data_IF_382199093769
#
_entry.id   IF_382199093769
#
_cell.length_a   1.000
_cell.length_b   1.000
_cell.length_c   1.000
_cell.angle_alpha   90.00
_cell.angle_beta   90.00
_cell.angle_gamma   90.00
#
_symmetry.space_group_name_H-M   'P 1'
#
loop_
_entity.id
_entity.type
_entity.pdbx_description
1 polymer ?
#
# COMPACT_ATOMS: atom_id res chain seq x y z
N UNK A 1 26.39 50.81 24.72
CA UNK A 1 26.27 49.74 25.14
C UNK A 1 26.05 48.30 24.46
N UNK A 2 26.86 46.86 24.35
CA UNK A 2 26.06 46.36 23.40
C UNK A 2 24.93 45.48 22.92
N UNK A 3 24.34 45.25 21.97
CA UNK A 3 23.59 44.20 21.55
C UNK A 3 23.33 43.07 22.65
N UNK A 4 21.84 42.40 23.03
CA UNK A 4 21.79 41.06 23.21
C UNK A 4 20.16 40.58 22.60
N UNK A 5 19.47 41.59 21.42
CA UNK A 5 19.15 40.27 20.61
C UNK A 5 19.14 38.93 20.48
N UNK A 6 18.87 38.02 21.36
CA UNK A 6 18.99 36.54 20.93
C UNK A 6 17.89 36.41 19.75
N UNK A 7 18.65 36.40 18.61
CA UNK A 7 17.89 35.78 17.43
C UNK A 7 17.80 34.48 17.56
N UNK A 8 17.08 33.89 17.89
CA UNK A 8 16.68 32.26 17.95
C UNK A 8 16.83 32.34 16.40
N UNK A 9 17.84 32.22 15.17
CA UNK A 9 17.37 31.72 13.54
C UNK A 9 16.82 30.08 13.82
N UNK A 10 15.59 29.67 14.26
CA UNK A 10 14.82 28.73 13.50
C UNK A 10 15.15 28.73 12.33
N UNK A 11 16.55 27.98 11.22
CA UNK A 11 16.13 27.51 9.75
C UNK A 11 14.91 27.55 9.51
N UNK A 12 13.75 28.51 9.26
CA UNK A 12 12.74 28.58 8.98
C UNK A 12 12.37 27.28 6.95
N UNK A 13 13.32 26.77 6.77
CA UNK A 13 13.12 26.00 5.28
C UNK A 13 12.79 24.86 5.59
N UNK A 14 13.28 24.15 6.22
CA UNK A 14 12.94 22.83 7.03
C UNK A 14 11.63 22.03 7.70
N UNK A 15 10.77 23.11 8.21
CA UNK A 15 9.93 22.68 9.02
C UNK A 15 8.10 22.73 8.37
N UNK A 16 7.89 22.85 7.10
CA UNK A 16 7.02 23.09 6.50
C UNK A 16 6.10 21.42 6.45
N UNK A 17 6.75 21.16 5.72
CA UNK A 17 6.10 19.99 5.68
C UNK A 17 5.53 19.01 6.28
N UNK A 18 6.81 18.74 7.60
CA UNK A 18 6.40 18.48 9.16
C UNK A 18 5.11 19.35 9.74
N UNK A 19 5.03 20.20 9.84
CA UNK A 19 3.88 21.26 10.18
C UNK A 19 2.80 20.61 9.70
N UNK A 20 2.37 20.65 7.92
CA UNK A 20 1.45 20.38 7.52
C UNK A 20 1.22 19.24 8.09
N UNK A 21 2.09 17.93 7.89
CA UNK A 21 1.56 16.81 8.33
C UNK A 21 1.01 16.73 9.97
N UNK A 22 1.83 17.70 10.99
CA UNK A 22 0.80 17.88 12.35
C UNK A 22 -0.09 18.29 11.97
N UNK A 23 -0.25 19.50 11.30
CA UNK A 23 -2.27 19.78 11.50
C UNK A 23 -2.76 19.11 10.47
N UNK A 24 -2.22 18.40 9.66
CA UNK A 24 -3.46 17.36 9.19
C UNK A 24 -3.60 15.93 10.13
N UNK A 25 -2.76 15.59 10.97
CA UNK A 25 -3.02 14.58 12.03
C UNK A 25 -3.40 14.94 12.76
N UNK A 26 -3.52 16.28 13.46
CA UNK A 26 -4.28 16.89 14.79
C UNK A 26 -5.24 17.58 14.43
N UNK A 27 -5.99 17.76 13.13
CA UNK A 27 -7.25 18.40 12.56
C UNK A 27 -8.47 17.24 12.83
N UNK A 28 -9.47 17.79 12.08
CA UNK A 28 -9.97 16.56 11.90
C UNK A 28 -10.00 15.51 11.33
N UNK A 29 -10.40 14.34 12.20
CA UNK A 29 -10.66 13.11 11.15
C UNK A 29 -10.71 13.12 9.68
N UNK A 30 -11.25 13.62 9.29
CA UNK A 30 -11.41 13.32 7.86
C UNK A 30 -10.59 14.25 6.64
N UNK A 31 -9.65 15.05 7.60
CA UNK A 31 -8.69 15.42 6.74
C UNK A 31 -7.42 14.52 6.51
N UNK A 32 -7.00 13.95 7.79
CA UNK A 32 -6.24 12.62 7.80
C UNK A 32 -6.92 11.56 6.56
N UNK A 33 -8.11 11.06 6.64
CA UNK A 33 -8.45 10.47 5.47
C UNK A 33 -8.64 10.69 4.36
N UNK A 34 -8.83 12.01 4.37
CA UNK A 34 -8.80 12.88 2.47
C UNK A 34 -7.69 13.17 2.29
N UNK A 35 -6.55 13.02 3.37
CA UNK A 35 -5.26 13.15 2.98
C UNK A 35 -4.11 11.98 2.07
N UNK A 36 -4.30 11.04 3.23
CA UNK A 36 -3.57 9.96 3.83
C UNK A 36 -4.65 8.63 3.33
N UNK A 37 -5.99 8.71 3.16
CA UNK A 37 -6.45 7.22 3.00
C UNK A 37 -6.62 6.54 4.12
N UNK A 38 -6.16 6.90 5.31
CA UNK A 38 -6.11 6.36 7.00
C UNK A 38 -6.99 7.01 7.72
N UNK A 39 -7.24 6.58 9.03
CA UNK A 39 -7.17 7.59 10.24
C UNK A 39 -5.73 8.41 10.87
N UNK A 40 -5.55 9.08 11.58
CA UNK A 40 -4.51 9.73 12.05
C UNK A 40 -3.97 8.53 13.36
N UNK A 41 -4.80 7.93 14.01
CA UNK A 41 -4.37 6.60 14.75
C UNK A 41 -4.20 5.59 13.65
N UNK A 42 -3.96 5.13 12.64
CA UNK A 42 -3.39 4.60 11.73
C UNK A 42 -2.12 4.37 10.91
N UNK A 43 -2.58 5.82 10.86
CA UNK A 43 -0.93 6.68 10.33
C UNK A 43 0.10 6.09 11.21
N UNK A 44 -0.15 7.28 12.65
CA UNK A 44 0.65 6.97 13.72
C UNK A 44 1.32 5.19 13.95
N UNK A 45 0.63 4.54 13.55
CA UNK A 45 0.64 2.98 14.23
C UNK A 45 1.52 3.06 12.82
N UNK A 46 1.35 3.05 11.51
CA UNK A 46 2.19 2.82 10.64
C UNK A 46 3.41 3.47 10.83
N UNK A 47 3.61 4.63 11.11
CA UNK A 47 4.99 5.28 11.34
C UNK A 47 5.93 4.64 12.41
N UNK A 48 4.77 3.61 13.45
CA UNK A 48 5.76 3.94 14.96
C UNK A 48 6.55 2.06 13.98
N UNK A 49 5.65 1.18 13.59
CA UNK A 49 6.21 0.11 12.83
C UNK A 49 7.09 0.15 11.96
N UNK A 50 6.45 0.94 11.02
CA UNK A 50 8.16 1.43 10.00
C UNK A 50 8.98 1.55 10.82
N UNK A 51 9.43 1.96 11.86
CA UNK A 51 10.48 2.61 12.31
C UNK A 51 11.12 1.27 13.30
N UNK A 52 10.01 0.90 14.45
CA UNK A 52 10.57 -0.31 15.31
C UNK A 52 10.71 -1.63 14.43
N UNK A 53 10.00 -1.76 13.48
CA UNK A 53 10.16 -3.64 12.63
C UNK A 53 11.40 -3.49 11.55
N UNK A 54 11.25 -2.14 10.83
CA UNK A 54 11.98 -2.09 10.04
C UNK A 54 13.25 -1.32 9.69
N UNK A 55 13.47 -0.31 10.69
CA UNK A 55 14.34 0.65 10.99
C UNK A 55 14.43 1.67 10.10
N UNK A 56 13.10 2.05 9.37
CA UNK A 56 13.20 3.57 8.93
C UNK A 56 12.64 4.51 9.69
N UNK A 57 13.61 5.66 9.23
CA UNK A 57 13.13 6.78 10.59
C UNK A 57 13.03 8.20 9.59
N UNK A 58 13.40 8.01 8.19
CA UNK A 58 13.47 8.80 7.12
C UNK A 58 15.13 9.46 6.56
N UNK A 59 15.28 10.42 6.37
CA UNK A 59 16.67 11.12 6.46
C UNK A 59 16.94 12.32 7.01
N UNK A 60 18.44 12.96 7.28
CA UNK A 60 18.39 14.11 8.33
C UNK A 60 17.47 15.43 8.08
N UNK A 61 16.31 14.88 6.87
CA UNK A 61 15.98 16.52 6.30
C UNK A 61 14.65 16.32 5.88
N UNK A 62 14.22 15.11 6.07
CA UNK A 62 12.73 14.53 5.95
C UNK A 62 12.74 13.11 6.72
N UNK A 63 11.68 13.12 7.81
CA UNK A 63 11.55 12.72 8.95
C UNK A 63 11.09 11.62 8.52
N UNK A 64 10.84 10.47 8.87
CA UNK A 64 9.84 9.16 8.93
C UNK A 64 8.26 10.19 8.58
N UNK A 65 7.71 10.19 9.41
CA UNK A 65 6.02 10.70 9.24
C UNK A 65 6.23 11.82 7.93
N UNK A 66 7.03 12.35 7.33
CA UNK A 66 7.19 13.65 6.47
C UNK A 66 7.05 12.84 4.91
N UNK A 67 8.17 11.79 5.19
CA UNK A 67 8.43 10.92 4.06
C UNK A 67 7.15 10.01 3.61
N UNK A 68 6.29 9.53 4.92
CA UNK A 68 4.91 8.16 4.54
C UNK A 68 3.79 9.12 4.45
N UNK A 69 4.33 10.39 4.85
CA UNK A 69 2.80 11.27 4.29
C UNK A 69 2.97 11.60 2.82
N UNK A 70 4.44 12.38 2.82
CA UNK A 70 4.56 12.33 0.83
C UNK A 70 4.00 11.35 -0.04
N UNK A 71 4.55 10.41 0.67
CA UNK A 71 4.39 8.90 -0.62
C UNK A 71 2.26 8.34 -0.17
N UNK A 72 1.85 8.69 0.53
CA UNK A 72 0.72 8.75 0.89
C UNK A 72 -0.52 9.41 0.40
N UNK A 73 -0.02 10.97 0.31
CA UNK A 73 -0.53 12.13 -0.36
C UNK A 73 -0.34 11.52 -1.88
N UNK A 74 0.76 11.36 -2.59
CA UNK A 74 0.22 10.98 -4.25
C UNK A 74 -0.09 9.33 -4.22
N UNK A 75 -0.41 8.83 -3.41
CA UNK A 75 -0.80 7.55 -3.94
C UNK A 75 -2.41 7.64 -3.68
N UNK A 76 -2.95 8.66 -2.98
CA UNK A 76 -3.71 8.34 -2.73
C UNK A 76 -4.79 9.35 -3.19
N UNK A 77 -4.17 10.65 -3.59
CA UNK A 77 -4.78 11.76 -4.10
C UNK A 77 -4.40 12.03 -5.73
N UNK A 78 -3.35 11.22 -6.40
CA UNK A 78 -2.80 10.73 -7.54
C UNK A 78 -2.41 12.25 -7.83
N UNK A 79 -1.67 13.30 -6.18
CA UNK A 79 -1.35 14.78 -6.79
C UNK A 79 -0.36 14.96 -7.88
N UNK A 80 -0.12 15.63 -8.57
CA UNK A 80 0.99 15.78 -9.63
C UNK A 80 2.25 16.64 -9.07
N UNK A 81 3.55 15.83 -9.38
CA UNK A 81 4.59 16.57 -8.88
C UNK A 81 4.88 17.40 -8.28
N UNK A 82 4.55 18.85 -9.72
CA UNK A 82 4.61 20.28 -9.31
C UNK A 82 3.09 20.96 -7.92
N UNK A 83 2.08 19.94 -7.58
CA UNK A 83 1.49 20.56 -6.52
C UNK A 83 2.07 20.00 -5.28
N UNK A 84 2.64 18.68 -5.66
CA UNK A 84 3.70 18.00 -4.58
C UNK A 84 4.60 19.04 -4.07
N UNK A 85 5.68 19.28 -4.63
CA UNK A 85 6.50 20.12 -4.52
C UNK A 85 5.94 21.44 -3.22
N UNK A 86 5.13 21.98 -4.07
CA UNK A 86 4.69 23.48 -3.52
C UNK A 86 3.69 23.19 -2.33
N UNK A 87 3.36 22.21 -1.93
CA UNK A 87 2.56 21.48 -0.83
C UNK A 87 3.42 21.05 0.69
N UNK A 88 4.33 20.04 0.10
CA UNK A 88 5.79 19.85 0.96
C UNK A 88 6.96 20.89 1.24
N UNK A 89 6.93 21.71 0.13
CA UNK A 89 8.05 22.42 0.35
C UNK A 89 9.06 21.77 -0.04
N UNK A 90 9.21 21.23 -1.01
CA UNK A 90 10.54 19.90 -1.12
C UNK A 90 10.56 19.95 -3.26
N UNK A 91 11.83 20.21 -2.94
CA UNK A 91 12.36 19.88 -4.53
C UNK A 91 11.55 18.14 -5.73
N UNK A 92 11.22 18.50 -6.96
CA UNK A 92 10.71 16.99 -7.75
C UNK A 92 11.62 15.90 -6.69
N UNK A 93 13.18 16.19 -7.12
CA UNK A 93 13.96 15.27 -6.88
C UNK A 93 13.65 14.75 -5.35
N UNK A 94 13.64 15.17 -4.32
CA UNK A 94 13.51 14.88 -3.19
C UNK A 94 12.05 14.49 -2.81
N UNK A 95 11.14 14.88 -3.20
CA UNK A 95 9.80 14.08 -3.24
C UNK A 95 9.43 12.82 -3.86
N UNK A 96 10.75 12.50 -5.19
CA UNK A 96 10.16 11.14 -6.04
C UNK A 96 10.80 10.22 -5.28
N UNK A 97 12.29 10.78 -4.11
CA UNK A 97 13.26 9.79 -3.71
C UNK A 97 12.92 9.34 -3.01
N UNK A 98 11.80 10.08 -1.98
CA UNK A 98 11.19 9.93 -0.62
C UNK A 98 10.03 8.54 -1.49
N UNK A 99 9.10 9.24 -2.43
CA UNK A 99 8.31 8.16 -2.47
C UNK A 99 8.77 6.65 -3.12
N UNK A 100 9.75 6.69 -3.99
CA UNK A 100 10.54 5.77 -4.81
C UNK A 100 10.93 4.56 -2.93
N UNK A 101 11.20 5.01 -2.28
CA UNK A 101 11.68 4.62 -0.88
C UNK A 101 11.17 3.92 -0.06
N UNK A 102 9.93 4.92 -0.03
CA UNK A 102 8.46 4.47 0.95
C UNK A 102 7.85 3.47 0.08
N UNK A 103 7.70 3.38 -0.99
CA UNK A 103 6.97 2.40 -1.61
C UNK A 103 7.94 1.26 -2.14
N UNK A 104 9.17 0.93 -2.40
CA UNK A 104 10.01 -0.39 -2.11
C UNK A 104 10.04 -0.80 -1.07
N UNK A 105 10.03 -0.47 -0.02
CA UNK A 105 9.81 -0.66 1.91
C UNK A 105 8.21 -1.13 1.73
N UNK A 106 7.21 -0.65 1.83
CA UNK A 106 5.96 -0.87 2.24
C UNK A 106 5.21 -2.28 1.18
N UNK A 107 5.62 -2.14 -0.46
CA UNK A 107 5.80 -2.93 -1.50
C UNK A 107 6.43 -4.00 -1.16
N UNK A 108 7.97 -4.34 -1.06
CA UNK A 108 8.58 -5.13 -1.22
C UNK A 108 9.41 -5.96 0.04
N UNK A 109 8.97 -5.35 1.06
CA UNK A 109 9.46 -5.86 2.60
C UNK A 109 8.20 -5.99 3.34
N UNK A 110 7.44 -4.80 3.94
CA UNK A 110 6.29 -4.97 4.70
C UNK A 110 5.09 -5.90 3.97
N UNK A 111 4.49 -6.07 2.76
CA UNK A 111 3.99 -6.38 1.92
C UNK A 111 4.01 -8.01 2.01
N UNK A 112 5.24 -8.58 1.96
CA UNK A 112 5.50 -10.01 2.17
C UNK A 112 5.56 -10.57 3.60
N UNK A 113 6.03 -9.51 4.72
CA UNK A 113 5.78 -9.64 6.23
C UNK A 113 4.53 -10.03 6.17
N UNK A 114 3.34 -9.23 5.89
CA UNK A 114 1.73 -8.55 6.20
C UNK A 114 0.91 -9.87 5.29
N UNK A 115 1.10 -9.66 3.83
CA UNK A 115 0.07 -10.33 3.03
C UNK A 115 0.67 -11.63 2.92
N UNK A 116 -0.05 -12.48 3.59
CA UNK A 116 -0.40 -14.19 4.10
C UNK A 116 -1.11 -14.31 4.72
N UNK A 117 -1.97 -15.61 4.75
CA UNK A 117 -2.48 -16.03 6.15
C UNK A 117 -1.60 -16.51 7.44
N UNK A 118 -2.79 -15.83 8.08
CA UNK A 118 -2.56 -15.89 9.72
C UNK A 118 -2.43 -17.13 10.31
N UNK A 119 -3.38 -18.74 9.58
CA UNK A 119 -2.82 -20.26 9.91
C UNK A 119 -2.21 -20.43 8.69
N UNK A 120 -1.14 -20.73 8.08
CA UNK A 120 -0.83 -21.12 6.74
C UNK A 120 -1.10 -22.78 6.19
N UNK A 121 -1.86 -23.53 7.33
CA UNK A 121 -1.75 -24.67 7.57
C UNK A 121 -3.58 -25.11 7.21
N UNK A 122 -3.85 -23.38 7.26
CA UNK A 122 -5.77 -23.69 7.22
C UNK A 122 -6.50 -24.41 8.14
N UNK A 123 -5.92 -25.04 9.51
CA UNK A 123 -6.82 -26.28 10.24
C UNK A 123 -7.95 -25.99 10.69
N UNK A 124 -8.33 -24.61 10.55
CA UNK A 124 -10.09 -24.40 11.21
C UNK A 124 -11.10 -23.50 10.21
N UNK A 125 -11.78 -24.04 9.68
CA UNK A 125 -12.91 -22.95 9.53
C UNK A 125 -12.95 -21.74 10.37
N UNK A 126 -13.36 -20.55 10.31
CA UNK A 126 -13.63 -19.26 11.01
C UNK A 126 -14.79 -19.78 11.72
N UNK A 127 -14.76 -19.27 12.74
CA UNK A 127 -16.39 -19.81 13.23
C UNK A 127 -18.02 -18.91 13.09
N UNK A 128 -17.74 -17.98 12.30
CA UNK A 128 -18.98 -17.43 11.84
C UNK A 128 -19.06 -17.65 10.28
N UNK A 129 -18.03 -18.56 9.71
CA UNK A 129 -18.40 -19.15 8.38
C UNK A 129 -19.51 -20.33 8.64
N UNK A 130 -18.44 -21.55 9.78
CA UNK A 130 -19.32 -22.59 10.28
C UNK A 130 -20.50 -22.63 11.00
N UNK A 131 -20.73 -21.36 12.09
CA UNK A 131 -22.00 -20.95 12.53
C UNK A 131 -22.66 -20.33 11.46
N UNK A 132 -22.72 -20.54 9.77
CA UNK A 132 -24.12 -19.13 9.43
C UNK A 132 -24.92 -20.43 8.47
N UNK A 133 -25.92 -20.26 8.50
CA UNK A 133 -26.35 -21.33 7.94
C UNK A 133 -26.40 -20.87 6.13
N UNK A 134 -26.05 -20.04 5.79
CA UNK A 134 -26.16 -18.88 4.44
C UNK A 134 -24.79 -19.79 3.79
N UNK A 135 -23.58 -19.60 4.71
CA UNK A 135 -22.80 -20.32 4.31
C UNK A 135 -21.94 -21.70 4.57
N UNK A 136 -22.56 -22.32 5.47
CA UNK A 136 -22.08 -23.47 5.71
C UNK A 136 -23.18 -24.57 5.08
N UNK A 137 -22.96 -25.60 4.74
CA UNK A 137 -21.36 -26.06 4.47
C UNK A 137 -21.32 -25.61 3.22
N UNK A 138 -21.48 -25.13 2.25
CA UNK A 138 -20.83 -24.40 0.92
C UNK A 138 -19.77 -23.77 1.15
N UNK A 139 -18.90 -23.15 1.75
CA UNK A 139 -17.65 -23.09 2.19
C UNK A 139 -17.14 -23.88 2.71
N UNK A 140 -17.20 -25.13 3.13
CA UNK A 140 -16.17 -25.84 3.55
C UNK A 140 -15.37 -26.62 2.83
N UNK A 141 -14.22 -26.25 3.39
CA UNK A 141 -12.65 -26.31 2.82
C UNK A 141 -12.05 -25.31 2.13
N UNK A 142 -12.79 -24.30 1.68
CA UNK A 142 -12.83 -22.74 1.62
C UNK A 142 -11.62 -22.15 2.51
N UNK A 143 -10.74 -21.38 1.79
CA UNK A 143 -9.63 -20.53 2.60
C UNK A 143 -10.01 -19.02 2.58
N UNK A 144 -10.80 -18.94 1.19
CA UNK A 144 -10.75 -17.30 1.16
C UNK A 144 -11.16 -17.04 -0.40
N UNK A 145 -11.50 -15.80 -0.78
CA UNK A 145 -12.10 -15.62 -2.32
C UNK A 145 -10.47 -15.21 -2.77
N UNK A 146 -10.94 -15.08 -4.69
CA UNK A 146 -9.47 -14.56 -5.37
C UNK A 146 -10.69 -13.43 -6.23
N UNK A 147 -10.17 -12.60 -6.29
CA UNK A 147 -10.57 -11.48 -7.45
C UNK A 147 -9.53 -10.98 -8.23
N UNK A 148 -10.12 -10.25 -9.35
CA UNK A 148 -8.32 -9.62 -10.19
C UNK A 148 -9.16 -8.12 -10.21
N UNK A 149 -8.07 -6.96 -10.55
CA UNK A 149 -8.26 -5.47 -9.79
C UNK A 149 -7.32 -5.08 -11.66
N UNK A 150 -7.92 -4.10 -12.32
CA UNK A 150 -7.61 -4.06 -13.51
C UNK A 150 -6.98 -2.72 -13.41
N UNK A 151 -5.72 -2.27 -13.07
CA UNK A 151 -5.30 -0.92 -12.68
C UNK A 151 -5.10 -0.50 -14.02
N UNK A 152 -5.51 0.90 -14.51
CA UNK A 152 -5.18 1.36 -15.71
C UNK A 152 -3.71 2.20 -16.03
N UNK A 153 -2.86 1.39 -16.83
CA UNK A 153 -1.85 2.18 -17.40
C UNK A 153 -1.29 2.94 -18.53
N UNK A 154 -0.27 3.79 -18.80
CA UNK A 154 -0.16 4.25 -19.94
C UNK A 154 0.87 3.65 -20.36
N UNK A 155 1.11 3.25 -21.70
CA UNK A 155 2.32 2.21 -22.15
C UNK A 155 2.52 3.44 -23.69
N UNK A 156 3.69 3.04 -24.05
CA UNK A 156 3.96 3.34 -25.51
C UNK A 156 3.12 2.26 -26.37
N UNK A 157 2.89 2.83 -27.68
CA UNK A 157 1.67 2.11 -28.40
C UNK A 157 2.12 0.61 -28.76
N UNK A 158 3.54 0.57 -29.30
CA UNK A 158 4.43 -0.42 -29.68
C UNK A 158 4.41 -1.38 -28.47
N UNK A 159 4.04 -0.85 -26.77
CA UNK A 159 3.65 -2.30 -26.31
C UNK A 159 2.16 -2.30 -25.76
N UNK A 160 1.26 -1.66 -26.40
CA UNK A 160 -0.15 -1.78 -25.64
C UNK A 160 -0.68 -2.80 -25.68
N UNK A 161 -0.37 -3.55 -27.04
CA UNK A 161 -1.17 -4.80 -27.33
C UNK A 161 -1.50 -5.71 -26.33
N UNK A 162 -0.40 -6.20 -25.98
CA UNK A 162 -0.80 -7.13 -23.97
C UNK A 162 -1.41 -6.92 -23.40
N UNK A 163 -1.42 -5.28 -23.08
CA UNK A 163 -1.82 -4.90 -21.51
C UNK A 163 -3.49 -4.41 -22.27
N UNK A 164 -4.45 -4.41 -23.69
CA UNK A 164 -5.09 -3.89 -23.83
C UNK A 164 -6.49 -5.08 -23.31
N UNK A 165 -7.21 -4.89 -21.96
CA UNK A 165 -8.11 -5.47 -21.57
C UNK A 165 -9.39 -5.79 -22.11
N UNK A 166 -10.26 -6.40 -21.84
CA UNK A 166 -11.32 -6.60 -22.61
C UNK A 166 -12.66 -5.27 -22.89
N UNK A 167 -12.60 -4.03 -22.26
CA UNK A 167 -12.88 -2.99 -21.93
C UNK A 167 -11.70 -2.02 -23.28
N UNK A 168 -11.01 -2.65 -23.60
CA UNK A 168 -10.54 -1.51 -24.80
C UNK A 168 -9.26 -0.78 -24.71
N UNK A 169 -9.24 -0.36 -22.86
CA UNK A 169 -8.09 -0.02 -22.03
C UNK A 169 -6.81 -0.80 -21.70
N UNK A 170 -5.80 0.08 -21.90
CA UNK A 170 -4.42 -0.41 -21.15
C UNK A 170 -4.46 -0.52 -19.57
N UNK A 171 -4.44 -2.02 -19.15
CA UNK A 171 -3.88 -2.15 -17.72
C UNK A 171 -3.40 -3.42 -17.40
N UNK A 172 -2.61 -2.98 -16.42
CA UNK A 172 -1.86 -4.39 -15.51
C UNK A 172 -2.98 -4.29 -14.58
N UNK A 173 -2.99 -6.58 -14.83
CA UNK A 173 -3.65 -6.94 -13.81
C UNK A 173 -3.05 -7.66 -12.48
N UNK A 174 -3.70 -7.31 -11.30
CA UNK A 174 -2.88 -8.28 -10.14
C UNK A 174 -4.21 -8.61 -9.89
N UNK A 175 -3.87 -10.13 -9.32
CA UNK A 175 -5.00 -11.48 -8.65
C UNK A 175 -4.84 -11.14 -7.48
N UNK A 176 -5.58 -10.60 -6.80
CA UNK A 176 -5.35 -10.97 -5.20
C UNK A 176 -6.34 -12.18 -4.43
N UNK A 177 -6.01 -12.33 -3.08
CA UNK A 177 -6.60 -13.49 -2.59
C UNK A 177 -6.98 -13.19 -1.11
N UNK A 178 -7.83 -12.89 -0.64
CA UNK A 178 -8.52 -12.81 0.57
C UNK A 178 -8.91 -13.77 1.39
N UNK A 179 -8.85 -13.24 3.23
CA UNK A 179 -9.51 -14.32 4.01
C UNK A 179 -11.07 -14.09 4.32
N UNK A 180 -11.89 -14.74 4.76
CA UNK A 180 -13.29 -14.28 5.68
C UNK A 180 -13.20 -13.66 6.04
N UNK A 181 -12.00 -12.56 6.90
CA UNK A 181 -12.35 -11.19 7.31
C UNK A 181 -11.94 -9.91 6.59
N UNK A 182 -11.99 -10.59 5.01
CA UNK A 182 -11.70 -9.25 3.68
C UNK A 182 -10.07 -9.11 4.33
N UNK A 183 -9.27 -9.92 4.38
CA UNK A 183 -7.85 -9.45 4.71
C UNK A 183 -7.18 -9.99 3.57
N UNK A 184 -5.93 -9.54 3.34
CA UNK A 184 -5.27 -9.96 1.94
C UNK A 184 -4.35 -10.93 2.41
N UNK A 185 -4.31 -12.23 1.71
CA UNK A 185 -3.83 -13.25 2.05
C UNK A 185 -2.34 -13.87 1.19
N UNK A 186 -2.68 -13.40 -0.18
CA UNK A 186 -2.30 -13.26 -1.50
C UNK A 186 -2.40 -11.95 -2.35
N UNK A 187 -0.91 -11.54 -3.26
CA UNK A 187 -1.55 -11.02 -3.91
C UNK A 187 -0.06 -10.94 -5.42
N UNK A 188 -0.39 -11.23 -6.56
CA UNK A 188 0.16 -11.15 -7.77
C UNK A 188 -0.14 -9.96 -8.21
N UNK A 189 1.06 -9.06 -8.62
CA UNK A 189 0.63 -7.97 -9.62
C UNK A 189 1.19 -7.73 -10.55
N UNK A 190 1.08 -7.28 -11.66
CA UNK A 190 2.18 -6.70 -12.60
C UNK A 190 1.57 -8.00 -14.40
N UNK A 191 0.62 -8.49 -14.11
CA UNK A 191 -0.09 -9.59 -15.29
C UNK A 191 -0.24 -7.95 -16.82
N UNK A 192 -0.56 -9.21 -17.59
CA UNK A 192 -0.84 -8.55 -18.64
C UNK A 192 -2.45 -8.14 -18.66
N UNK A 193 -2.79 -6.99 -19.09
CA UNK A 193 -4.17 -6.74 -18.88
C UNK A 193 -5.12 -7.64 -20.33
N UNK A 194 -4.30 -8.14 -21.08
CA UNK A 194 -5.18 -9.44 -21.75
C UNK A 194 -5.31 -10.60 -21.04
N UNK A 195 -4.35 -10.80 -20.02
CA UNK A 195 -4.09 -12.33 -19.54
C UNK A 195 -5.47 -12.76 -18.56
N UNK A 196 -6.06 -13.97 -19.34
CA UNK A 196 -7.49 -14.80 -17.97
C UNK A 196 -6.77 -15.11 -16.96
N UNK A 197 -7.83 -14.97 -16.10
CA UNK A 197 -7.65 -15.50 -14.96
C UNK A 197 -7.12 -16.67 -14.20
N UNK A 198 -7.28 -17.64 -15.23
CA UNK A 198 -7.30 -19.05 -15.26
C UNK A 198 -5.25 -18.85 -15.35
N UNK A 199 -4.70 -17.86 -16.25
CA UNK A 199 -3.67 -18.19 -16.62
C UNK A 199 -2.37 -17.48 -15.65
N UNK A 200 -3.12 -16.49 -15.12
CA UNK A 200 -2.72 -15.86 -13.80
C UNK A 200 -2.87 -17.22 -12.65
N UNK A 201 -4.00 -17.79 -12.37
CA UNK A 201 -4.12 -18.34 -11.26
C UNK A 201 -3.12 -19.45 -11.58
N UNK A 202 -2.74 -20.72 -12.59
CA UNK A 202 -2.32 -21.62 -12.48
C UNK A 202 -0.63 -21.57 -12.14
N UNK A 203 -0.66 -19.90 -13.04
CA UNK A 203 1.09 -19.73 -12.53
C UNK A 203 1.45 -19.16 -11.67
N UNK A 204 0.69 -18.45 -10.52
CA UNK A 204 1.45 -18.60 -9.08
C UNK A 204 0.86 -20.43 -8.20
N UNK A 205 -0.40 -20.97 -9.13
CA UNK A 205 0.30 -22.50 -8.54
C UNK A 205 1.38 -23.39 -8.37
N UNK A 206 1.54 -22.87 -9.75
CA UNK A 206 2.76 -23.96 -10.21
C UNK A 206 4.26 -23.30 -9.66
N UNK A 207 4.04 -22.06 -9.55
CA UNK A 207 5.10 -21.27 -9.12
C UNK A 207 5.66 -21.04 -7.69
N UNK A 208 6.41 -22.20 -7.33
CA UNK A 208 6.82 -21.99 -5.75
C UNK A 208 7.38 -20.93 -5.04
N UNK A 209 7.75 -19.95 -5.83
CA UNK A 209 8.52 -18.80 -5.05
C UNK A 209 7.28 -17.70 -5.14
N UNK A 210 5.93 -17.97 -5.63
CA UNK A 210 5.00 -17.16 -5.18
C UNK A 210 3.87 -17.89 -4.14
N UNK A 211 4.45 -18.88 -3.41
CA UNK A 211 4.16 -19.78 -2.33
C UNK A 211 2.55 -19.28 -1.78
N UNK A 212 2.08 -19.33 -2.77
CA UNK A 212 0.51 -18.94 -2.71
C UNK A 212 -0.56 -19.77 -1.97
N UNK A 213 -1.41 -19.22 -1.02
CA UNK A 213 -2.04 -20.40 -0.57
C UNK A 213 -2.74 -21.49 -0.66
N UNK A 214 -2.25 -22.70 0.06
CA UNK A 214 -3.14 -23.90 -0.89
C UNK A 214 -3.72 -24.55 0.43
N UNK A 215 -5.12 -24.82 0.38
CA UNK A 215 -5.72 -25.38 1.30
C UNK A 215 -4.99 -27.08 1.99
N UNK A 216 -5.55 -27.26 3.16
CA UNK A 216 -5.10 -28.28 3.54
C UNK A 216 -5.52 -29.45 2.85
N UNK A 217 -4.90 -30.69 2.53
CA UNK A 217 -4.85 -31.86 2.43
C UNK A 217 -5.71 -32.55 2.74
N UNK A 218 -7.38 -32.67 2.69
CA UNK A 218 -8.04 -33.35 3.13
C UNK A 218 -9.17 -32.82 4.19
N UNK A 219 -9.51 -31.44 3.83
CA UNK A 219 -10.35 -30.42 3.72
C UNK A 219 -11.05 -30.55 2.80
#
# INVERSE_FOLDING_TARGET
>A
MISHFIAMAVTSMDLVGYALVQYTLNGNQNKCHNAFRMSSHVFRQLCHTLRTRYGYDGTKRVCLEESVAITLTLLGIAMGNKMMQDRFQHSSETVLRHVATVVTLLATIMAANIIKPIDPKFRTVPSHIRGSNRYWPHFEGCIGAIDEVHVPVVLPVEEQHPYRGRKGVTTVNCMCACDFDMKFTFACVRWEGSAHDTRIFLNCLNNERDNFPKPHPGL
#
